data_IF_763118484272
#
_entry.id   IF_763118484272
#
_cell.length_a   1.000
_cell.length_b   1.000
_cell.length_c   1.000
_cell.angle_alpha   90.00
_cell.angle_beta   90.00
_cell.angle_gamma   90.00
#
_symmetry.space_group_name_H-M   'P 1'
#
loop_
_entity.id
_entity.type
_entity.pdbx_description
1 polymer ?
#
# COMPACT_ATOMS: atom_id res chain seq x y z
N UNK A 1 37.27 -13.24 -12.14
CA UNK A 1 35.75 -13.29 -12.82
C UNK A 1 35.61 -11.94 -13.23
N UNK A 2 35.52 -11.83 -14.52
CA UNK A 2 34.80 -10.14 -15.01
C UNK A 2 33.47 -10.78 -14.98
N UNK A 3 32.54 -10.08 -14.31
CA UNK A 3 30.86 -9.81 -14.41
C UNK A 3 30.35 -10.33 -15.40
N UNK A 4 29.49 -11.31 -16.43
CA UNK A 4 28.75 -11.04 -17.77
C UNK A 4 27.54 -10.94 -17.20
N UNK A 5 26.95 -10.05 -17.81
CA UNK A 5 25.61 -9.64 -17.66
C UNK A 5 24.86 -9.57 -19.24
N UNK A 6 23.48 -10.20 -19.17
CA UNK A 6 22.97 -10.08 -20.66
C UNK A 6 23.08 -8.43 -21.34
N UNK A 7 22.78 -8.84 -22.89
CA UNK A 7 22.94 -7.34 -23.54
C UNK A 7 21.36 -7.04 -23.35
N UNK A 8 21.46 -5.79 -22.91
CA UNK A 8 20.52 -4.75 -22.66
C UNK A 8 19.76 -5.22 -21.07
N UNK A 9 20.93 -5.62 -19.87
CA UNK A 9 19.95 -5.42 -19.02
C UNK A 9 19.88 -4.08 -18.21
N UNK A 10 18.65 -4.12 -17.82
CA UNK A 10 18.36 -2.48 -16.72
C UNK A 10 19.44 -2.54 -15.62
N UNK A 11 19.38 -1.31 -15.41
CA UNK A 11 20.70 -0.66 -13.66
C UNK A 11 19.62 -0.37 -12.72
N UNK A 12 18.25 -0.84 -13.04
CA UNK A 12 17.57 -0.17 -11.68
C UNK A 12 17.31 -1.49 -11.10
N UNK A 13 18.37 -2.17 -10.51
CA UNK A 13 17.58 -3.43 -8.97
C UNK A 13 16.96 -3.07 -8.84
N UNK A 14 15.92 -3.39 -7.92
CA UNK A 14 15.51 -3.15 -6.48
C UNK A 14 16.33 -4.23 -5.43
N UNK A 15 16.41 -5.09 -5.49
CA UNK A 15 17.29 -6.06 -4.44
C UNK A 15 18.33 -7.13 -5.39
N UNK A 16 19.30 -6.87 -5.32
CA UNK A 16 20.33 -7.69 -5.69
C UNK A 16 21.35 -8.93 -4.52
N UNK A 17 21.24 -10.17 -5.03
CA UNK A 17 21.80 -11.34 -3.72
C UNK A 17 23.05 -11.74 -4.67
N UNK A 18 24.05 -11.76 -3.61
CA UNK A 18 25.59 -11.78 -4.37
C UNK A 18 25.55 -13.78 -3.68
N UNK A 19 25.86 -14.91 -4.13
CA UNK A 19 25.95 -15.87 -3.80
C UNK A 19 27.35 -16.73 -3.91
N UNK A 20 27.56 -16.90 -2.43
CA UNK A 20 29.22 -17.61 -2.57
C UNK A 20 28.82 -18.71 -2.97
N UNK A 21 30.26 -19.09 -4.10
CA UNK A 21 30.10 -20.29 -4.30
C UNK A 21 30.39 -21.80 -3.71
N UNK A 22 31.18 -21.57 -2.85
CA UNK A 22 31.52 -22.96 -1.88
C UNK A 22 29.88 -23.33 -0.79
N UNK A 23 29.36 -21.63 -0.58
CA UNK A 23 28.60 -22.34 0.66
C UNK A 23 27.19 -22.31 0.12
N UNK A 24 26.97 -21.77 -0.84
CA UNK A 24 25.59 -21.14 -1.25
C UNK A 24 24.86 -20.40 -0.23
N UNK A 25 25.19 -19.55 0.23
CA UNK A 25 24.83 -18.75 1.13
C UNK A 25 24.57 -17.28 0.58
N UNK A 26 23.97 -16.78 0.25
CA UNK A 26 23.55 -15.11 -0.33
C UNK A 26 23.36 -14.65 0.68
N UNK A 27 24.41 -13.14 0.05
CA UNK A 27 24.58 -11.88 0.75
C UNK A 27 24.11 -10.99 0.05
N UNK A 28 22.99 -9.33 0.90
CA UNK A 28 22.60 -8.63 -0.51
C UNK A 28 23.59 -7.75 0.08
N UNK A 29 24.20 -7.16 -1.79
CA UNK A 29 25.16 -6.16 -1.92
C UNK A 29 23.91 -4.61 -2.37
N UNK A 30 22.72 -5.17 -2.68
CA UNK A 30 21.76 -4.15 -2.62
C UNK A 30 20.58 -4.54 -2.10
N UNK A 31 19.92 -3.95 -0.96
CA UNK A 31 18.18 -4.02 -1.03
C UNK A 31 17.17 -3.29 -0.51
N UNK A 32 16.34 -2.75 -1.48
CA UNK A 32 15.34 -2.03 -1.41
C UNK A 32 14.26 -2.27 -0.06
N UNK A 33 13.91 -3.67 -0.29
CA UNK A 33 13.05 -4.25 0.09
C UNK A 33 13.24 -4.59 1.84
N UNK A 34 14.57 -4.57 2.15
CA UNK A 34 14.62 -4.04 3.75
C UNK A 34 14.46 -5.60 4.48
N UNK A 35 14.04 -6.74 3.33
CA UNK A 35 14.02 -8.18 3.63
C UNK A 35 15.04 -8.78 3.81
N UNK A 36 16.57 -8.65 3.84
CA UNK A 36 17.80 -8.98 3.43
C UNK A 36 18.74 -7.92 4.21
N UNK A 37 18.41 -6.57 4.65
CA UNK A 37 19.25 -5.48 4.66
C UNK A 37 19.86 -5.78 6.34
N UNK A 38 19.71 -7.13 6.99
CA UNK A 38 20.18 -7.51 8.52
C UNK A 38 19.98 -8.81 8.70
N UNK A 39 19.81 -9.86 7.72
CA UNK A 39 20.26 -10.98 7.61
C UNK A 39 21.26 -12.31 7.92
N UNK A 40 21.66 -12.37 8.27
CA UNK A 40 22.87 -13.21 8.13
C UNK A 40 22.47 -14.21 6.81
N UNK A 41 24.26 -14.41 6.59
CA UNK A 41 24.02 -15.36 5.04
C UNK A 41 22.86 -16.00 4.97
N UNK A 42 22.07 -16.18 4.08
CA UNK A 42 20.95 -17.28 4.00
C UNK A 42 21.51 -18.04 2.61
N UNK A 43 20.74 -19.51 2.98
CA UNK A 43 20.63 -20.47 1.67
C UNK A 43 19.50 -20.03 1.38
N UNK A 44 18.96 -19.39 -0.30
CA UNK A 44 18.25 -19.42 -1.01
C UNK A 44 17.22 -20.56 -1.15
N UNK A 45 15.89 -20.53 -1.13
CA UNK A 45 14.72 -21.17 -0.72
C UNK A 45 13.20 -20.62 -1.97
N UNK A 46 12.64 -21.50 -2.27
CA UNK A 46 11.15 -21.12 -2.64
C UNK A 46 10.44 -20.15 -1.62
N UNK A 47 10.89 -20.04 0.06
CA UNK A 47 10.10 -19.13 0.86
C UNK A 47 10.73 -17.43 0.59
N UNK A 48 12.15 -17.80 -0.37
CA UNK A 48 12.72 -16.61 -0.29
C UNK A 48 11.80 -15.74 -1.68
N UNK A 49 11.60 -16.54 -2.19
CA UNK A 49 10.55 -16.15 -3.49
C UNK A 49 9.19 -15.43 -3.32
N UNK A 50 9.12 -16.07 -1.84
CA UNK A 50 7.28 -15.82 -1.10
C UNK A 50 7.38 -14.56 -0.71
N UNK A 51 8.48 -14.38 0.48
CA UNK A 51 8.62 -13.20 0.82
C UNK A 51 8.99 -11.87 0.01
N UNK A 52 9.59 -11.69 -1.40
CA UNK A 52 9.99 -11.01 -2.14
C UNK A 52 8.31 -10.94 -3.09
N UNK A 53 7.43 -11.83 -3.28
CA UNK A 53 6.32 -11.85 -3.99
C UNK A 53 5.37 -11.10 -2.69
N UNK A 54 5.42 -11.40 -1.52
CA UNK A 54 4.62 -10.86 -0.31
C UNK A 54 5.19 -9.48 -0.52
N UNK A 55 6.49 -9.06 -0.24
CA UNK A 55 6.87 -7.43 -0.34
C UNK A 55 6.04 -7.00 -1.70
N UNK A 56 6.54 -7.54 -3.10
CA UNK A 56 5.93 -6.87 -3.94
C UNK A 56 3.86 -6.38 -4.17
N UNK A 57 3.24 -7.45 -3.46
CA UNK A 57 2.27 -7.14 -3.15
C UNK A 57 1.79 -6.18 -2.19
N UNK A 58 2.32 -5.65 -0.96
CA UNK A 58 2.50 -5.05 0.06
C UNK A 58 2.28 -3.95 -0.26
N UNK A 59 2.65 -3.49 -1.48
CA UNK A 59 2.72 -2.27 -1.91
C UNK A 59 1.33 -1.18 -2.05
N UNK A 60 0.98 -0.51 -0.66
CA UNK A 60 -0.43 -0.06 -0.80
C UNK A 60 -0.88 1.33 -1.26
N UNK A 61 -1.79 0.99 -1.95
CA UNK A 61 -2.32 2.15 -2.90
C UNK A 61 -2.58 3.67 -1.85
N UNK A 62 -1.95 4.92 -2.00
CA UNK A 62 -2.10 6.05 -1.29
C UNK A 62 -3.68 6.11 -1.15
N UNK A 63 -4.09 6.02 -2.11
CA UNK A 63 -5.61 6.85 -2.60
C UNK A 63 -6.67 5.35 -2.10
N UNK A 64 -6.49 4.22 -2.12
CA UNK A 64 -6.78 3.65 -1.28
C UNK A 64 -6.89 3.29 0.21
N UNK A 65 -5.95 3.59 0.69
CA UNK A 65 -5.58 3.98 2.29
C UNK A 65 -6.37 5.13 2.43
N UNK A 66 -6.69 6.37 2.18
CA UNK A 66 -7.56 7.24 2.25
C UNK A 66 -8.86 7.24 2.10
N UNK A 67 -9.42 6.29 1.26
CA UNK A 67 -10.26 6.15 1.53
C UNK A 67 -11.02 5.23 2.63
N UNK A 68 -10.29 4.27 2.75
CA UNK A 68 -10.18 3.18 4.21
C UNK A 68 -9.97 4.22 5.08
N UNK A 69 -9.10 4.44 5.43
CA UNK A 69 -9.46 5.58 6.64
C UNK A 69 -10.62 6.56 6.53
N UNK A 70 -11.11 7.02 5.58
CA UNK A 70 -12.63 7.91 5.34
C UNK A 70 -13.48 7.31 5.93
N UNK A 71 -13.62 5.57 5.14
CA UNK A 71 -14.64 5.16 5.59
C UNK A 71 -14.81 5.17 7.41
N UNK A 72 -13.47 4.47 7.28
CA UNK A 72 -13.65 4.12 8.93
C UNK A 72 -14.30 5.69 9.89
N UNK A 73 -13.29 6.80 9.68
CA UNK A 73 -14.09 7.70 10.21
C UNK A 73 -15.31 8.02 10.22
N UNK A 74 -16.15 8.41 8.89
CA UNK A 74 -17.22 8.18 8.64
C UNK A 74 -17.96 7.22 9.18
N UNK A 75 -17.89 5.99 9.61
CA UNK A 75 -18.63 4.93 10.19
C UNK A 75 -18.61 5.65 11.89
N UNK A 76 -17.51 6.38 12.12
CA UNK A 76 -17.78 6.85 14.00
C UNK A 76 -17.98 8.19 14.21
N UNK A 77 -18.18 8.79 12.97
CA UNK A 77 -18.62 10.61 12.98
C UNK A 77 -20.07 10.17 13.99
N UNK A 78 -20.20 11.05 14.70
CA UNK A 78 -21.52 10.77 15.62
C UNK A 78 -22.30 12.60 15.08
N UNK A 79 -22.38 12.91 14.17
CA UNK A 79 -22.50 14.37 13.68
C UNK A 79 -21.69 14.95 12.05
N UNK A 80 -22.65 15.25 11.78
CA UNK A 80 -22.53 15.91 10.35
C UNK A 80 -21.59 17.29 10.38
N UNK A 81 -21.11 17.71 11.63
CA UNK A 81 -19.81 18.80 11.90
C UNK A 81 -18.47 18.14 12.21
N UNK A 82 -18.64 16.69 12.30
CA UNK A 82 -17.76 15.54 12.07
C UNK A 82 -17.48 15.02 10.93
N UNK A 83 -18.58 14.62 10.18
CA UNK A 83 -18.58 13.97 9.02
C UNK A 83 -18.15 14.97 7.67
N UNK A 84 -18.28 15.66 7.66
CA UNK A 84 -18.35 16.87 6.74
C UNK A 84 -16.86 17.21 6.51
N UNK A 85 -15.68 17.43 7.59
CA UNK A 85 -14.49 18.13 7.11
C UNK A 85 -13.73 16.85 6.77
N UNK A 86 -14.16 15.48 7.11
CA UNK A 86 -13.65 14.30 6.85
C UNK A 86 -14.02 13.79 5.24
N UNK A 87 -15.18 14.01 4.97
CA UNK A 87 -15.37 14.15 3.18
C UNK A 87 -14.46 15.01 2.36
N UNK A 88 -14.93 16.63 2.79
CA UNK A 88 -13.82 17.49 2.30
C UNK A 88 -12.20 17.29 2.12
N UNK A 89 -11.78 16.76 3.01
CA UNK A 89 -10.71 16.16 2.88
C UNK A 89 -10.45 15.01 2.00
N UNK A 90 -11.27 13.90 2.10
CA UNK A 90 -11.26 12.61 1.16
C UNK A 90 -11.38 13.14 0.13
N UNK A 91 -12.26 14.24 -0.13
CA UNK A 91 -12.74 14.46 -1.15
C UNK A 91 -11.60 14.99 -2.53
N UNK A 92 -10.95 16.02 -1.86
CA UNK A 92 -9.97 16.79 -2.05
C UNK A 92 -8.78 15.92 -2.39
N UNK A 93 -8.38 15.03 -1.79
CA UNK A 93 -7.58 13.66 -1.59
C UNK A 93 -7.32 12.92 -2.74
N UNK A 94 -8.59 13.05 -3.04
CA UNK A 94 -9.00 11.59 -4.06
C UNK A 94 -9.51 11.94 -5.26
N UNK A 95 -9.19 13.22 -5.52
CA UNK A 95 -9.64 14.48 -6.55
C UNK A 95 -8.91 13.32 -7.87
N UNK A 96 -10.36 13.19 -8.87
CA UNK A 96 -10.00 12.31 -10.34
C UNK A 96 -9.10 10.71 -10.26
N UNK A 97 -9.27 10.32 -9.18
CA UNK A 97 -9.40 8.80 -8.79
C UNK A 97 -10.90 8.00 -8.79
N UNK A 98 -10.94 7.06 -9.19
CA UNK A 98 -12.04 6.18 -8.78
C UNK A 98 -12.66 6.21 -7.63
N UNK A 99 -11.80 6.32 -6.78
CA UNK A 99 -12.22 6.24 -5.27
C UNK A 99 -12.67 7.65 -4.87
N UNK A 100 -12.75 8.54 -5.51
CA UNK A 100 -13.71 10.11 -5.12
C UNK A 100 -15.57 9.84 -5.23
N UNK A 101 -15.48 8.67 -6.44
CA UNK A 101 -17.01 8.53 -6.54
C UNK A 101 -17.33 7.38 -5.05
N UNK A 102 -16.69 6.79 -4.66
CA UNK A 102 -16.63 6.03 -3.79
C UNK A 102 -16.80 6.86 -2.21
N UNK A 103 -15.68 7.69 -1.71
CA UNK A 103 -16.00 8.69 -1.10
C UNK A 103 -17.64 9.23 -0.74
N UNK A 104 -17.84 9.79 -1.86
CA UNK A 104 -19.26 10.26 -2.18
C UNK A 104 -20.20 9.42 -1.76
N UNK A 105 -20.31 8.37 -2.07
CA UNK A 105 -21.44 7.59 -1.91
C UNK A 105 -21.13 7.19 -0.59
N UNK A 106 -20.00 7.16 -0.13
CA UNK A 106 -20.15 6.91 1.80
C UNK A 106 -21.00 7.95 2.37
N UNK A 107 -20.10 9.30 1.88
CA UNK A 107 -20.86 10.78 2.48
C UNK A 107 -22.06 10.60 2.35
N UNK A 108 -22.92 10.41 0.84
CA UNK A 108 -23.95 10.20 1.01
C UNK A 108 -25.18 9.37 1.69
N UNK A 109 -24.41 8.11 2.06
CA UNK A 109 -24.95 7.35 2.88
C UNK A 109 -25.49 8.02 4.15
N UNK A 110 -23.98 8.51 4.65
CA UNK A 110 -24.08 8.77 5.97
C UNK A 110 -24.86 10.16 6.52
N UNK A 111 -25.12 11.25 5.30
CA UNK A 111 -25.52 11.90 5.65
C UNK A 111 -27.03 11.84 5.76
N UNK A 112 -27.75 10.10 5.26
CA UNK A 112 -29.10 10.18 5.61
C UNK A 112 -29.31 9.79 6.44
N UNK A 113 -28.49 9.39 7.88
CA UNK A 113 -28.31 8.88 9.21
C UNK A 113 -28.82 9.93 10.15
N UNK A 114 -28.01 11.12 9.62
CA UNK A 114 -28.07 12.59 10.31
C UNK A 114 -29.19 13.48 9.54
N UNK A 115 -29.81 13.10 8.73
CA UNK A 115 -31.10 13.80 8.40
C UNK A 115 -32.33 13.69 9.15
N UNK A 116 -32.95 14.62 10.11
CA UNK A 116 -34.28 13.97 10.95
C UNK A 116 -35.19 13.22 9.93
N UNK A 117 -35.87 12.07 10.34
CA UNK A 117 -37.12 11.96 9.60
C UNK A 117 -37.91 12.79 9.62
N UNK A 118 -38.03 13.40 8.33
CA UNK A 118 -38.99 15.09 8.25
C UNK A 118 -40.01 14.35 8.96
N UNK A 119 -41.24 15.06 10.14
CA UNK A 119 -41.81 15.61 10.77
C UNK A 119 -42.63 14.39 9.98
N UNK A 120 -43.13 13.64 11.40
CA UNK A 120 -44.78 13.03 11.71
C UNK A 120 -45.21 13.80 11.94
N UNK A 121 -46.03 14.94 11.43
CA UNK A 121 -47.52 15.34 12.13
C UNK A 121 -47.95 14.83 12.52
#
# INVERSE_FOLDING_TARGET
>A
MKSEQRDGVEYEFTTVLDIAHETHHAIASKDRTKLFSNSDPVILSEETGKQLLNWLESGVNPHEETLKSFVDMAGNAQSMDELKPLFEEAWRTLRGTEYQSKAKEVYDARKSDFEPADKAA
#
